data_IF_725793642373
#
_entry.id   IF_725793642373
#
_cell.length_a   1.000
_cell.length_b   1.000
_cell.length_c   1.000
_cell.angle_alpha   90.00
_cell.angle_beta   90.00
_cell.angle_gamma   90.00
#
_symmetry.space_group_name_H-M   'P 1'
#
loop_
_entity.id
_entity.type
_entity.pdbx_description
1 polymer ?
#
# COMPACT_ATOMS: atom_id res chain seq x y z
N UNK A 1 -12.61 -13.03 5.17
CA UNK A 1 -11.46 -12.10 5.29
C UNK A 1 -11.17 -11.10 4.67
N UNK A 2 -10.66 -11.98 3.10
CA UNK A 2 -10.10 -10.94 2.25
C UNK A 2 -11.62 -9.84 1.92
N UNK A 3 -12.60 -9.90 1.85
CA UNK A 3 -13.46 -9.22 1.60
C UNK A 3 -13.47 -7.71 2.37
N UNK A 4 -13.27 -7.79 3.80
CA UNK A 4 -13.28 -6.92 4.70
C UNK A 4 -11.82 -5.84 4.70
N UNK A 5 -10.91 -6.48 4.49
CA UNK A 5 -9.47 -5.77 4.28
C UNK A 5 -9.71 -5.54 2.26
N UNK A 6 -10.90 -5.50 1.65
CA UNK A 6 -10.91 -5.15 0.60
C UNK A 6 -11.46 -4.00 0.57
N UNK A 7 -12.86 -4.34 1.39
CA UNK A 7 -13.69 -2.97 1.66
C UNK A 7 -12.95 -1.47 2.40
N UNK A 8 -12.07 -1.86 3.53
CA UNK A 8 -11.61 -1.17 4.26
C UNK A 8 -9.98 -0.40 3.07
N UNK A 9 -9.66 -0.93 2.26
CA UNK A 9 -8.47 -0.32 1.99
C UNK A 9 -9.22 0.77 0.64
N UNK A 10 -10.78 0.25 0.03
CA UNK A 10 -11.31 1.31 -0.85
C UNK A 10 -11.82 2.39 0.03
N UNK A 11 -12.24 2.31 1.19
CA UNK A 11 -12.42 3.22 1.89
C UNK A 11 -11.85 4.21 2.45
N UNK A 12 -10.07 3.59 2.70
CA UNK A 12 -9.01 4.46 2.65
C UNK A 12 -8.26 5.40 1.82
N UNK A 13 -8.67 5.04 0.55
CA UNK A 13 -8.41 5.38 -0.53
C UNK A 13 -9.25 6.44 -1.56
N UNK A 14 -10.52 6.06 -0.82
CA UNK A 14 -11.87 7.38 -1.02
C UNK A 14 -11.28 8.84 -0.08
N UNK A 15 -11.16 8.19 1.20
CA UNK A 15 -10.64 9.51 2.19
C UNK A 15 -9.94 10.31 1.73
N UNK A 16 -8.38 9.62 1.43
CA UNK A 16 -7.24 10.21 0.95
C UNK A 16 -7.84 10.98 -0.51
N UNK A 17 -8.49 10.78 -1.60
CA UNK A 17 -9.42 11.39 -2.63
C UNK A 17 -10.16 12.63 -2.69
N UNK A 18 -11.27 12.21 -1.39
CA UNK A 18 -11.60 13.71 -1.00
C UNK A 18 -11.02 14.64 -0.43
N UNK A 19 -9.89 14.28 0.66
CA UNK A 19 -8.68 15.05 1.17
C UNK A 19 -7.98 15.71 0.41
N UNK A 20 -7.97 14.92 -0.92
CA UNK A 20 -6.72 15.92 -1.72
C UNK A 20 -7.59 16.63 -3.12
N UNK A 21 -8.86 16.34 -3.12
CA UNK A 21 -9.61 17.10 -4.01
C UNK A 21 -10.45 18.63 -3.03
N UNK A 22 -10.32 18.39 -1.61
CA UNK A 22 -10.85 19.35 -0.56
C UNK A 22 -9.30 20.11 -0.52
N UNK A 23 -8.18 19.82 -0.35
CA UNK A 23 -6.98 20.65 -0.20
C UNK A 23 -6.57 21.59 -1.57
N UNK A 24 -7.23 20.72 -2.53
CA UNK A 24 -6.68 21.26 -4.50
C UNK A 24 -8.21 21.62 -5.29
N UNK A 25 -9.16 22.27 -4.80
CA UNK A 25 -10.41 22.59 -5.31
C UNK A 25 -10.48 23.03 -6.88
N UNK A 26 -9.22 23.39 -7.01
CA UNK A 26 -8.93 24.42 -8.45
C UNK A 26 -8.54 23.69 -9.22
N UNK A 27 -7.51 23.60 -9.47
CA UNK A 27 -6.77 22.51 -9.72
C UNK A 27 -5.95 21.56 -9.33
N UNK A 28 -5.37 20.01 -9.85
CA UNK A 28 -4.96 19.19 -8.88
C UNK A 28 -3.45 19.00 -9.31
N UNK A 29 -2.87 19.41 -8.44
CA UNK A 29 -0.79 19.01 -8.80
C UNK A 29 -0.73 17.43 -8.25
N UNK A 30 -0.52 17.18 -9.97
CA UNK A 30 -0.14 15.48 -9.96
C UNK A 30 1.26 15.40 -9.43
N UNK A 31 1.85 16.32 -8.60
CA UNK A 31 3.09 16.11 -8.03
C UNK A 31 2.93 15.76 -6.89
N UNK A 32 1.55 16.37 -6.21
CA UNK A 32 1.57 15.67 -4.99
C UNK A 32 0.49 14.79 -4.83
N UNK A 33 0.02 14.32 -6.22
CA UNK A 33 -0.90 13.15 -6.19
C UNK A 33 -0.06 11.87 -6.11
N UNK A 34 1.17 12.33 -6.88
CA UNK A 34 2.22 11.42 -7.13
C UNK A 34 3.37 11.10 -5.88
N UNK A 35 3.53 12.33 -5.24
CA UNK A 35 4.41 12.25 -3.86
C UNK A 35 3.62 11.02 -2.53
N UNK A 36 2.13 11.56 -2.53
CA UNK A 36 1.66 10.34 -1.43
C UNK A 36 1.42 8.83 -1.96
N UNK A 37 1.18 8.92 -3.83
CA UNK A 37 0.86 7.21 -3.95
C UNK A 37 2.53 6.82 -4.14
N UNK A 38 3.89 7.57 -3.68
CA UNK A 38 5.08 6.96 -3.70
C UNK A 38 5.14 6.47 -2.67
N UNK A 39 4.61 7.49 -1.13
CA UNK A 39 4.59 7.32 0.31
C UNK A 39 3.71 6.31 0.77
N UNK A 40 2.77 5.62 -0.55
CA UNK A 40 2.06 4.51 0.03
C UNK A 40 2.47 3.46 -0.45
N UNK A 41 2.99 3.06 -1.65
CA UNK A 41 4.13 2.58 -2.01
C UNK A 41 5.18 2.02 -1.42
N UNK A 42 5.68 2.82 -0.81
CA UNK A 42 6.90 2.61 0.08
C UNK A 42 6.57 2.03 1.80
N UNK A 43 5.33 2.24 2.10
CA UNK A 43 4.15 1.90 3.55
C UNK A 43 3.91 0.42 3.37
N UNK A 44 3.48 0.30 1.78
CA UNK A 44 3.31 -1.16 1.15
C UNK A 44 4.29 -1.96 0.83
N UNK A 45 5.93 -1.86 0.47
CA UNK A 45 7.06 -2.21 0.45
C UNK A 45 7.27 -2.81 1.94
N UNK A 46 7.63 -1.83 3.05
CA UNK A 46 7.97 -2.63 4.35
C UNK A 46 6.91 -3.45 4.78
N UNK A 47 5.61 -2.94 4.84
CA UNK A 47 4.80 -4.40 4.88
C UNK A 47 5.13 -5.44 4.42
N UNK A 48 5.10 -5.46 2.99
CA UNK A 48 5.75 -7.09 2.59
C UNK A 48 7.03 -7.16 3.21
N UNK A 49 8.10 -6.66 3.54
CA UNK A 49 8.98 -7.16 3.58
C UNK A 49 9.00 -7.59 5.22
N UNK A 50 8.48 -7.08 6.28
CA UNK A 50 8.51 -7.46 7.42
C UNK A 50 7.49 -8.76 7.47
N UNK A 51 6.62 -9.08 6.84
CA UNK A 51 5.51 -10.48 6.33
C UNK A 51 7.10 -11.49 6.20
N UNK A 52 7.78 -11.07 4.86
CA UNK A 52 8.37 -11.71 4.48
C UNK A 52 9.57 -12.19 5.48
N UNK A 53 10.21 -11.52 5.92
CA UNK A 53 11.07 -11.77 7.13
C UNK A 53 10.38 -12.71 8.40
N UNK A 54 8.69 -12.63 8.85
CA UNK A 54 8.38 -13.43 10.27
C UNK A 54 8.28 -14.51 9.16
N UNK A 55 7.55 -14.76 8.43
CA UNK A 55 7.73 -15.83 7.64
C UNK A 55 8.91 -16.83 7.38
N UNK A 56 10.23 -16.27 7.21
CA UNK A 56 11.44 -16.59 7.12
C UNK A 56 12.15 -17.24 8.43
N UNK A 57 12.00 -16.60 9.56
CA UNK A 57 12.10 -16.58 11.09
C UNK A 57 10.88 -18.31 11.20
N UNK A 58 10.13 -18.38 10.86
CA UNK A 58 9.23 -19.75 10.98
C UNK A 58 9.54 -20.86 10.30
N UNK A 59 10.82 -20.25 9.03
CA UNK A 59 10.70 -21.14 8.03
C UNK A 59 10.19 -21.71 6.87
N UNK A 60 9.71 -20.87 6.73
CA UNK A 60 8.26 -20.75 5.62
C UNK A 60 8.43 -20.45 4.15
N UNK A 61 9.34 -20.81 3.60
CA UNK A 61 10.75 -20.33 2.14
C UNK A 61 9.53 -20.18 1.60
N UNK A 62 8.57 -20.29 1.38
CA UNK A 62 7.29 -19.89 0.18
C UNK A 62 6.65 -19.43 0.16
N UNK A 63 6.58 -18.81 1.67
CA UNK A 63 5.50 -18.00 2.13
C UNK A 63 6.44 -16.38 2.00
N UNK A 64 7.74 -16.47 2.63
CA UNK A 64 8.42 -15.58 1.93
C UNK A 64 8.74 -15.16 1.20
N UNK A 65 9.40 -15.80 0.13
CA UNK A 65 9.51 -15.53 -1.26
C UNK A 65 8.33 -15.32 -2.02
N UNK A 66 7.12 -15.64 -1.62
CA UNK A 66 5.61 -15.13 -2.00
C UNK A 66 5.66 -13.47 -1.72
N UNK A 67 5.76 -13.01 -0.58
CA UNK A 67 5.52 -11.70 0.13
C UNK A 67 6.88 -11.04 -0.78
N UNK A 68 8.11 -11.23 -0.99
CA UNK A 68 9.05 -10.49 -1.71
C UNK A 68 8.76 -10.26 -3.10
N UNK A 69 8.31 -11.18 -3.86
CA UNK A 69 7.76 -11.05 -5.25
C UNK A 69 6.38 -10.25 -5.12
N UNK A 70 5.79 -10.22 -4.16
CA UNK A 70 4.74 -8.95 -4.55
C UNK A 70 5.26 -7.93 -3.68
N UNK A 71 5.74 -7.40 -3.20
CA UNK A 71 6.79 -6.24 -2.91
C UNK A 71 7.43 -5.97 -4.01
N UNK A 72 7.90 -6.69 -5.01
CA UNK A 72 8.86 -6.57 -6.28
C UNK A 72 8.17 -6.02 -7.48
N UNK A 73 6.30 -6.33 -7.02
CA UNK A 73 5.08 -5.82 -8.28
C UNK A 73 4.88 -4.45 -7.87
N UNK A 74 5.02 -3.99 -6.73
CA UNK A 74 4.28 -2.53 -6.82
C UNK A 74 4.79 -1.44 -7.27
#
# INVERSE_FOLDING_TARGET
MTQLHDLRLRLLVQQESERIADSQPTDLDLSVVQARSLCWLALMADAHEDQASDAERRGDVEQAMGWFADAMRL
#
